data_IF_330330140569
#
_entry.id   IF_330330140569
#
_cell.length_a   1.000
_cell.length_b   1.000
_cell.length_c   1.000
_cell.angle_alpha   90.00
_cell.angle_beta   90.00
_cell.angle_gamma   90.00
#
_symmetry.space_group_name_H-M   'P 1'
#
loop_
_entity.id
_entity.type
_entity.pdbx_description
1 polymer ?
#
# COMPACT_ATOMS: atom_id res chain seq x y z
N UNK A 1 0.89 -9.44 6.41
CA UNK A 1 2.15 -9.84 5.33
C UNK A 1 3.01 -8.77 5.17
N UNK A 2 2.66 -8.43 3.85
CA UNK A 2 3.34 -7.00 3.76
C UNK A 2 3.75 -5.91 4.37
N UNK A 3 3.37 -5.50 5.20
CA UNK A 3 3.03 -4.22 6.40
C UNK A 3 4.81 -5.16 7.00
N UNK A 4 4.38 -6.08 7.33
CA UNK A 4 5.73 -6.73 8.80
C UNK A 4 6.82 -6.56 7.77
N UNK A 5 6.76 -6.98 6.23
CA UNK A 5 7.99 -7.66 5.30
C UNK A 5 8.75 -6.03 5.52
N UNK A 6 7.73 -5.15 5.10
CA UNK A 6 8.30 -3.71 4.74
C UNK A 6 9.21 -3.45 6.35
N UNK A 7 8.46 -3.59 7.06
CA UNK A 7 9.09 -3.33 8.52
C UNK A 7 10.35 -3.77 8.72
N UNK A 8 10.70 -5.15 8.67
CA UNK A 8 11.57 -5.55 8.78
C UNK A 8 12.92 -4.91 7.45
N UNK A 9 12.67 -4.72 6.09
CA UNK A 9 13.20 -3.99 5.55
C UNK A 9 13.61 -2.91 6.07
N UNK A 10 12.77 -1.72 6.15
CA UNK A 10 13.18 -0.65 6.50
C UNK A 10 13.79 -0.11 8.09
N UNK A 11 13.05 -0.90 9.27
CA UNK A 11 13.05 -1.23 10.42
C UNK A 11 12.53 0.26 10.97
N UNK A 12 11.39 0.12 10.58
CA UNK A 12 9.72 0.82 11.17
C UNK A 12 8.26 0.83 10.84
N UNK A 13 7.52 1.24 11.08
CA UNK A 13 6.33 0.74 10.70
C UNK A 13 5.99 1.71 9.15
N UNK A 14 5.44 0.89 8.27
CA UNK A 14 5.05 1.81 6.66
C UNK A 14 4.20 2.07 6.56
N UNK A 15 3.17 2.68 7.63
CA UNK A 15 1.84 3.51 7.36
C UNK A 15 1.84 3.44 8.96
N UNK A 16 1.77 4.70 8.88
CA UNK A 16 1.82 5.54 10.52
C UNK A 16 0.87 6.71 9.88
N UNK A 17 -0.19 7.01 10.90
CA UNK A 17 -1.13 8.04 10.74
C UNK A 17 -0.33 8.81 11.30
N UNK A 18 -0.46 10.27 11.17
CA UNK A 18 -0.39 11.68 11.94
C UNK A 18 -1.36 11.49 13.06
N UNK A 19 -1.28 12.03 13.98
CA UNK A 19 -1.74 12.52 15.34
C UNK A 19 -3.00 13.26 14.57
N UNK A 20 -4.06 12.56 15.25
CA UNK A 20 -5.44 13.44 14.84
C UNK A 20 -6.25 13.58 15.98
N UNK A 21 -7.22 15.09 16.02
CA UNK A 21 -8.06 15.20 16.90
C UNK A 21 -8.85 14.09 17.20
N UNK A 22 -9.31 12.97 16.31
CA UNK A 22 -10.38 11.84 16.06
C UNK A 22 -10.14 10.83 14.94
N UNK A 23 -10.59 9.63 15.51
CA UNK A 23 -9.94 8.06 14.68
C UNK A 23 -10.32 8.44 13.08
N UNK A 24 -11.43 9.67 12.35
CA UNK A 24 -11.49 10.14 11.11
C UNK A 24 -10.07 10.52 10.35
N UNK A 25 -9.68 10.93 11.09
CA UNK A 25 -8.55 11.94 10.71
C UNK A 25 -7.18 11.00 10.73
N UNK A 26 -6.85 10.23 12.13
CA UNK A 26 -5.96 9.09 11.89
C UNK A 26 -6.63 8.09 10.43
N UNK A 27 -7.39 7.49 10.13
CA UNK A 27 -7.65 6.88 9.73
C UNK A 27 -7.61 7.38 7.98
N UNK A 28 -7.97 8.70 8.02
CA UNK A 28 -7.56 9.61 6.76
C UNK A 28 -6.44 9.86 6.61
N UNK A 29 -5.57 10.26 7.30
CA UNK A 29 -4.06 10.31 7.19
C UNK A 29 -3.40 8.99 6.96
N UNK A 30 -3.55 8.15 7.71
CA UNK A 30 -3.15 6.39 7.17
C UNK A 30 -3.62 5.96 5.94
N UNK A 31 -4.64 6.35 5.73
CA UNK A 31 -5.46 6.14 4.20
C UNK A 31 -4.41 6.86 3.45
N UNK A 32 -4.10 8.24 3.02
CA UNK A 32 -3.40 9.07 2.26
C UNK A 32 -1.88 8.49 2.43
N UNK A 33 -0.80 8.28 3.63
CA UNK A 33 -0.22 7.69 3.90
C UNK A 33 0.48 6.36 3.08
N UNK A 34 -0.59 5.36 2.98
CA UNK A 34 -0.80 3.99 1.89
C UNK A 34 -0.51 4.54 0.58
N UNK A 35 -1.29 4.85 -0.15
CA UNK A 35 -2.14 5.46 -1.57
C UNK A 35 -0.28 6.30 -1.71
N UNK A 36 0.33 7.34 -0.97
CA UNK A 36 1.25 7.95 -1.43
C UNK A 36 2.46 6.68 -1.16
N UNK A 37 2.57 6.05 -0.22
CA UNK A 37 3.78 5.56 0.06
C UNK A 37 3.50 4.21 -1.07
N UNK A 38 2.73 3.30 -1.56
CA UNK A 38 2.74 2.54 -2.49
C UNK A 38 2.86 3.20 -3.92
N UNK A 39 2.72 4.27 -4.21
CA UNK A 39 2.42 4.95 -5.43
C UNK A 39 1.36 4.28 -6.34
N UNK A 40 -0.03 4.03 -5.43
CA UNK A 40 -0.88 2.77 -5.99
C UNK A 40 -2.24 4.07 -6.39
N UNK A 41 -3.07 3.41 -7.24
CA UNK A 41 -4.49 3.64 -7.77
C UNK A 41 -5.71 3.34 -6.59
N UNK A 42 -6.57 3.51 -6.59
CA UNK A 42 -7.70 2.47 -6.03
C UNK A 42 -8.61 2.80 -7.42
N UNK A 43 -9.25 1.10 -7.87
CA UNK A 43 -10.19 1.35 -8.97
C UNK A 43 -11.23 1.88 -8.56
N UNK A 44 -11.77 2.26 -9.55
CA UNK A 44 -13.08 3.01 -9.08
C UNK A 44 -14.60 2.25 -8.79
N UNK A 45 -14.25 1.28 -9.65
CA UNK A 45 -15.62 0.15 -8.88
C UNK A 45 -15.10 0.13 -6.84
N UNK A 46 -14.40 0.13 -6.69
CA UNK A 46 -13.49 -0.17 -5.23
C UNK A 46 -14.42 0.85 -4.72
N UNK A 47 -14.13 2.03 -5.11
CA UNK A 47 -14.97 3.43 -4.49
C UNK A 47 -16.11 3.55 -4.66
N UNK A 48 -16.92 3.13 -5.48
CA UNK A 48 -18.41 3.41 -5.78
C UNK A 48 -19.05 2.32 -4.47
N UNK A 49 -17.98 0.74 -4.77
CA UNK A 49 -18.33 -0.22 -3.15
C UNK A 49 -18.33 0.21 -2.33
N UNK A 50 -17.20 1.01 -1.98
CA UNK A 50 -17.27 1.60 -0.60
C UNK A 50 -18.51 2.65 -0.38
N UNK A 51 -19.05 3.55 -1.24
CA UNK A 51 -19.84 4.19 -0.77
C UNK A 51 -21.09 3.12 -0.74
N UNK A 52 -21.66 2.47 -1.09
CA UNK A 52 -22.41 1.76 -1.32
C UNK A 52 -23.20 1.21 0.26
N UNK A 53 -22.47 1.60 1.08
CA UNK A 53 -22.97 0.63 2.19
C UNK A 53 -23.09 2.25 3.23
N UNK A 54 -22.54 3.09 2.88
CA UNK A 54 -23.23 4.51 3.45
C UNK A 54 -22.06 4.65 4.71
N UNK A 55 -21.00 3.68 5.26
CA UNK A 55 -19.86 3.17 6.11
C UNK A 55 -18.49 4.18 5.90
N UNK A 56 -18.57 4.23 4.89
CA UNK A 56 -17.19 4.87 4.37
C UNK A 56 -17.14 6.63 4.54
N UNK A 57 -16.73 7.11 6.07
CA UNK A 57 -17.11 8.59 5.84
C UNK A 57 -15.46 9.23 5.63
N UNK A 58 -14.73 8.71 4.64
CA UNK A 58 -13.01 9.37 4.40
C UNK A 58 -13.25 10.01 3.73
N UNK A 59 -12.42 11.22 2.96
CA UNK A 59 -12.51 11.57 1.97
C UNK A 59 -12.09 11.13 0.79
N UNK A 60 -12.42 10.90 -0.13
CA UNK A 60 -11.99 9.92 -1.18
C UNK A 60 -11.50 11.10 -2.52
N UNK A 61 -11.66 12.18 -2.64
CA UNK A 61 -11.42 13.13 -3.67
C UNK A 61 -9.56 13.40 -3.67
N UNK A 62 -8.97 12.84 -3.16
CA UNK A 62 -7.36 12.89 -3.08
C UNK A 62 -7.06 12.19 -4.51
N UNK A 63 -7.78 10.93 -4.28
CA UNK A 63 -7.29 9.80 -5.26
C UNK A 63 -7.44 10.26 -6.71
N UNK A 64 -8.43 11.56 -7.12
CA UNK A 64 -8.94 11.80 -8.09
C UNK A 64 -7.56 13.07 -8.87
N UNK A 65 -6.81 13.22 -7.89
CA UNK A 65 -5.44 14.22 -8.18
C UNK A 65 -4.02 13.30 -8.18
N UNK A 66 -4.01 11.92 -7.97
CA UNK A 66 -2.89 11.03 -7.93
C UNK A 66 -2.18 11.32 -8.91
N UNK A 67 -1.04 12.15 -8.92
CA UNK A 67 -0.05 11.93 -9.68
C UNK A 67 1.28 11.69 -9.54
N UNK A 68 1.42 10.39 -9.93
CA UNK A 68 2.76 9.53 -9.50
C UNK A 68 4.36 10.31 -9.52
N UNK A 69 4.03 11.01 -8.53
CA UNK A 69 5.58 11.75 -8.40
C UNK A 69 6.69 10.56 -8.09
N UNK A 70 7.46 10.46 -8.68
CA UNK A 70 8.18 9.30 -8.27
C UNK A 70 9.10 9.11 -7.28
N UNK A 71 9.14 10.55 -6.78
CA UNK A 71 10.25 11.27 -5.54
C UNK A 71 9.74 10.50 -4.38
N UNK A 72 8.44 10.06 -4.00
CA UNK A 72 7.87 9.84 -2.42
C UNK A 72 7.49 8.21 -2.57
N UNK A 73 7.47 7.40 -3.44
CA UNK A 73 6.54 6.19 -3.12
C UNK A 73 8.17 5.33 -2.26
N UNK A 74 8.04 4.24 -2.41
CA UNK A 74 8.41 2.70 -1.35
C UNK A 74 9.80 2.73 -2.19
N UNK A 75 9.53 2.90 -3.83
CA UNK A 75 10.73 3.27 -4.76
C UNK A 75 11.96 3.82 -3.66
N UNK A 76 12.27 4.69 -3.51
CA UNK A 76 12.70 5.62 -2.73
C UNK A 76 13.16 4.67 -1.75
N UNK A 77 12.78 4.20 -1.18
CA UNK A 77 13.17 2.79 0.25
C UNK A 77 14.44 2.08 -0.39
N UNK A 78 14.11 1.68 -1.69
CA UNK A 78 15.06 0.60 -2.18
C UNK A 78 16.36 0.60 -2.97
N UNK A 79 17.32 -0.19 -2.13
CA UNK A 79 19.02 0.29 -2.70
C UNK A 79 18.48 -0.06 -4.44
N UNK A 80 17.62 0.66 -5.27
CA UNK A 80 18.04 0.34 -6.92
C UNK A 80 17.53 -1.32 -7.50
N UNK A 81 19.06 -1.33 -8.10
CA UNK A 81 18.35 -2.95 -8.35
C UNK A 81 18.50 -4.22 -7.52
N UNK A 82 19.18 -4.07 -6.47
CA UNK A 82 19.68 -5.02 -5.79
C UNK A 82 18.67 -5.75 -4.68
N UNK A 83 17.56 -4.70 -3.58
CA UNK A 83 16.06 -5.54 -3.33
C UNK A 83 15.12 -5.43 -4.69
N UNK A 84 15.06 -5.51 -5.70
CA UNK A 84 14.21 -5.58 -7.20
C UNK A 84 13.25 -6.92 -6.84
N UNK A 85 13.64 -7.90 -5.89
CA UNK A 85 13.12 -8.94 -5.66
C UNK A 85 12.00 -9.08 -4.88
N UNK A 86 12.80 -8.13 -3.78
CA UNK A 86 11.64 -8.07 -2.49
C UNK A 86 10.71 -6.34 -2.98
N UNK A 87 10.62 -5.43 -4.08
CA UNK A 87 10.04 -4.77 -4.67
C UNK A 87 8.74 -5.38 -5.14
N UNK A 88 8.65 -6.18 -6.20
CA UNK A 88 7.98 -7.40 -6.78
C UNK A 88 7.26 -7.79 -5.65
N UNK A 89 7.69 -8.44 -4.50
CA UNK A 89 7.26 -9.33 -3.84
C UNK A 89 6.00 -8.39 -2.86
N UNK A 90 6.40 -7.48 -2.95
CA UNK A 90 6.20 -6.17 -1.50
C UNK A 90 4.92 -5.88 -2.82
N UNK A 91 5.13 -5.37 -4.35
CA UNK A 91 4.05 -4.96 -5.18
C UNK A 91 3.12 -5.97 -5.07
N UNK A 92 3.26 -7.04 -5.15
CA UNK A 92 2.11 -8.23 -5.38
C UNK A 92 1.68 -8.41 -4.01
N UNK A 93 1.93 -8.36 -2.97
CA UNK A 93 1.33 -8.36 -1.46
C UNK A 93 0.07 -6.93 -1.13
N UNK A 94 0.63 -6.17 -1.31
CA UNK A 94 0.09 -4.51 -1.61
C UNK A 94 -1.16 -4.31 -2.63
N UNK A 95 -1.38 -5.39 -3.41
CA UNK A 95 -2.67 -5.28 -4.47
C UNK A 95 -4.09 -4.99 -3.73
N UNK A 96 -4.51 -3.74 -4.26
CA UNK A 96 -5.68 -3.07 -3.37
C UNK A 96 -6.71 -3.73 -3.38
N UNK A 97 -7.56 -4.56 -4.76
CA UNK A 97 -7.95 -5.20 -5.06
C UNK A 97 -7.92 -6.32 -3.87
N UNK A 98 -8.70 -6.66 -2.89
CA UNK A 98 -8.81 -8.26 -1.85
C UNK A 98 -9.15 -8.51 -2.89
N UNK A 99 -9.94 -9.08 -4.07
CA UNK A 99 -10.28 -10.05 -4.59
C UNK A 99 -9.04 -10.48 -5.37
N UNK A 100 -8.49 -9.75 -6.21
CA UNK A 100 -6.72 -10.08 -6.81
C UNK A 100 -5.85 -10.14 -5.90
N UNK A 101 -5.84 -9.86 -4.25
CA UNK A 101 -4.95 -10.23 -3.62
C UNK A 101 -4.03 -11.52 -3.18
N UNK A 102 -3.02 -11.40 -3.59
CA UNK A 102 -2.91 -13.06 -3.74
C UNK A 102 -2.82 -14.09 -2.49
N UNK A 103 -3.30 -15.44 -2.31
CA UNK A 103 -3.40 -15.88 -1.46
C UNK A 103 -1.09 -16.52 -0.65
N UNK A 104 -1.75 -17.09 0.39
CA UNK A 104 -0.04 -17.49 0.74
C UNK A 104 0.84 -18.11 -0.22
N UNK A 105 -0.41 -19.24 -0.38
CA UNK A 105 0.32 -20.52 -1.23
C UNK A 105 0.81 -19.62 -2.49
N UNK A 106 0.12 -18.60 -3.37
CA UNK A 106 0.73 -18.44 -4.62
C UNK A 106 2.17 -17.29 -4.44
N UNK A 107 1.99 -16.27 -3.06
CA UNK A 107 3.27 -15.51 -2.51
C UNK A 107 4.58 -16.34 -2.16
N UNK A 108 4.33 -17.71 -1.57
CA UNK A 108 5.40 -18.48 -1.12
C UNK A 108 6.40 -18.63 -2.18
N UNK A 109 5.91 -19.00 -3.42
CA UNK A 109 6.98 -19.54 -4.47
C UNK A 109 7.59 -18.60 -5.34
N UNK A 110 7.69 -17.05 -4.48
CA UNK A 110 7.82 -15.92 -4.98
C UNK A 110 9.76 -15.98 -5.17
N UNK A 111 9.95 -15.44 -6.63
CA UNK A 111 11.88 -15.47 -6.34
C UNK A 111 12.51 -14.83 -5.78
N UNK A 112 12.14 -14.05 -4.41
CA UNK A 112 12.27 -13.34 -3.64
C UNK A 112 12.74 -14.49 -2.51
N UNK A 113 11.90 -15.26 -2.28
CA UNK A 113 12.11 -16.27 -1.41
C UNK A 113 13.22 -17.72 -2.15
N UNK A 114 13.34 -17.51 -3.53
CA UNK A 114 13.74 -18.39 -4.27
C UNK A 114 15.41 -18.74 -3.83
N UNK A 115 15.98 -19.78 -4.09
CA UNK A 115 17.68 -19.96 -3.15
C UNK A 115 18.26 -19.19 -4.09
N UNK A 116 19.19 -18.54 -3.46
CA UNK A 116 20.41 -18.05 -4.42
C UNK A 116 21.19 -19.14 -4.80
#
# INVERSE_FOLDING_TARGET
>A
MGCMLMQMYIGEEPFVFQSGNSTLEEEQSQFKDIIYTLQTTVPEELLEQSKRGGKCHLDLTFLEYFEQEEEQGIRKKMRQQEDLQLFLLLDLMFTVDPSNRPSFFEVKDHEFFGKT
#
